data_IF_577540629628
#
_entry.id   IF_577540629628
#
_cell.length_a   1.000
_cell.length_b   1.000
_cell.length_c   1.000
_cell.angle_alpha   90.00
_cell.angle_beta   90.00
_cell.angle_gamma   90.00
#
_symmetry.space_group_name_H-M   'P 1'
#
loop_
_entity.id
_entity.type
_entity.pdbx_description
1 polymer ?
#
# COMPACT_ATOMS: atom_id res chain seq x y z
N UNK A 1 16.16 -20.43 -15.54
CA UNK A 1 16.56 -20.35 -14.47
C UNK A 1 16.81 -18.91 -13.77
N UNK A 2 15.82 -18.05 -13.55
CA UNK A 2 16.40 -16.81 -13.13
C UNK A 2 16.07 -17.37 -11.42
N UNK A 3 17.31 -16.97 -10.71
CA UNK A 3 17.11 -16.85 -8.93
C UNK A 3 16.38 -16.17 -8.87
N UNK A 4 15.69 -15.92 -7.96
CA UNK A 4 15.13 -14.46 -7.68
C UNK A 4 15.81 -14.11 -6.55
N UNK A 5 16.72 -13.31 -6.17
CA UNK A 5 17.62 -12.69 -4.94
C UNK A 5 16.30 -11.97 -4.18
N UNK A 6 15.98 -12.45 -3.42
CA UNK A 6 15.19 -11.58 -2.17
C UNK A 6 15.85 -10.80 -1.44
N UNK A 7 16.21 -9.56 -2.10
CA UNK A 7 17.06 -8.53 -0.94
C UNK A 7 16.02 -8.36 0.63
N UNK A 8 16.87 -8.20 1.55
CA UNK A 8 16.06 -8.07 2.80
C UNK A 8 14.95 -6.94 3.18
N UNK A 9 15.21 -5.78 1.82
CA UNK A 9 14.15 -4.95 1.73
C UNK A 9 12.59 -4.97 0.72
N UNK A 10 13.01 -6.64 0.47
CA UNK A 10 11.63 -6.99 -0.69
C UNK A 10 10.64 -8.04 -0.17
N UNK A 11 9.62 -7.41 -0.28
CA UNK A 11 8.24 -8.36 0.28
C UNK A 11 7.45 -8.92 -0.78
N UNK A 12 6.77 -10.03 -0.96
CA UNK A 12 6.37 -10.44 -2.37
C UNK A 12 5.10 -11.60 -1.56
N UNK A 13 3.88 -11.80 -2.08
CA UNK A 13 2.61 -12.68 -1.73
C UNK A 13 2.90 -13.83 -2.85
N UNK A 14 2.97 -14.62 -2.01
CA UNK A 14 2.88 -16.15 -2.97
C UNK A 14 1.21 -16.58 -3.04
N UNK A 15 0.67 -16.66 -4.36
CA UNK A 15 -0.32 -17.09 -4.94
C UNK A 15 -0.18 -18.57 -5.25
N UNK A 16 -0.72 -19.67 -4.31
CA UNK A 16 -0.62 -21.22 -4.73
C UNK A 16 -0.58 -21.90 -3.26
N UNK A 17 -1.13 -23.34 -3.72
CA UNK A 17 -1.24 -23.94 -2.59
C UNK A 17 -0.14 -24.74 -2.00
N UNK A 18 1.03 -24.63 -2.69
CA UNK A 18 2.20 -25.49 -2.29
C UNK A 18 3.51 -24.67 -2.52
N UNK A 19 4.20 -24.97 -1.43
CA UNK A 19 5.49 -24.91 -1.50
C UNK A 19 6.06 -26.33 -1.37
N UNK A 20 6.62 -26.68 -2.16
CA UNK A 20 7.07 -28.09 -2.38
C UNK A 20 8.51 -28.28 -1.79
N UNK A 21 9.10 -28.39 -0.40
CA UNK A 21 10.65 -28.26 -0.23
C UNK A 21 11.38 -29.26 -0.39
N UNK A 22 12.60 -29.30 -1.54
CA UNK A 22 13.51 -30.17 -1.47
C UNK A 22 14.60 -29.91 -0.70
N UNK A 23 14.67 -31.17 0.31
CA UNK A 23 15.48 -30.91 1.63
C UNK A 23 16.51 -31.81 1.49
N UNK A 24 18.02 -32.03 0.79
CA UNK A 24 19.03 -31.90 0.53
C UNK A 24 19.44 -32.82 1.54
N UNK A 25 19.09 -33.93 2.19
CA UNK A 25 20.36 -34.44 3.30
C UNK A 25 21.44 -34.26 3.79
N UNK A 26 22.31 -34.25 2.80
CA UNK A 26 23.76 -34.50 2.70
C UNK A 26 24.25 -32.99 2.68
N UNK A 27 23.71 -32.11 2.60
CA UNK A 27 24.13 -29.82 2.50
C UNK A 27 23.30 -29.48 4.00
N UNK A 28 22.13 -30.44 4.62
CA UNK A 28 21.30 -29.75 5.39
C UNK A 28 20.76 -28.50 5.25
N UNK A 29 20.13 -28.45 3.59
CA UNK A 29 19.83 -26.89 3.11
C UNK A 29 18.33 -27.99 2.21
N UNK A 30 16.98 -26.78 2.83
CA UNK A 30 15.99 -26.80 2.01
C UNK A 30 16.03 -25.91 1.36
N UNK A 31 15.54 -26.04 0.13
CA UNK A 31 15.01 -25.55 -1.03
C UNK A 31 13.47 -25.28 -0.90
N UNK A 32 13.32 -24.14 -1.82
CA UNK A 32 11.77 -23.94 -1.76
C UNK A 32 11.67 -23.33 -3.39
N UNK A 33 10.86 -24.01 -3.81
CA UNK A 33 10.32 -23.35 -5.24
C UNK A 33 9.35 -22.49 -5.17
N UNK A 34 9.26 -21.44 -5.42
CA UNK A 34 8.28 -20.65 -5.56
C UNK A 34 7.63 -20.43 -6.68
N UNK A 35 6.12 -20.80 -6.72
CA UNK A 35 5.54 -21.22 -7.89
C UNK A 35 4.76 -19.83 -7.90
N UNK A 36 4.30 -18.79 -8.92
CA UNK A 36 3.37 -17.60 -8.66
C UNK A 36 4.10 -16.35 -7.55
N UNK A 37 5.17 -16.29 -7.48
CA UNK A 37 5.44 -14.96 -6.93
C UNK A 37 5.19 -13.86 -7.46
N UNK A 38 4.72 -12.90 -6.41
CA UNK A 38 3.98 -11.82 -7.02
C UNK A 38 4.43 -10.58 -6.20
N UNK A 39 6.44 -10.13 -6.92
CA UNK A 39 6.46 -8.57 -6.22
C UNK A 39 5.91 -7.88 -5.61
N UNK A 40 5.61 -7.31 -4.16
CA UNK A 40 4.88 -6.19 -3.72
C UNK A 40 5.81 -5.05 -4.09
N UNK A 41 5.59 -4.06 -4.44
CA UNK A 41 5.86 -2.54 -3.91
C UNK A 41 5.89 -1.78 -2.78
N UNK A 42 7.32 -1.80 -2.20
CA UNK A 42 7.51 -1.42 -0.66
C UNK A 42 7.82 -0.36 -0.96
N UNK A 43 7.51 0.62 0.16
CA UNK A 43 8.06 2.14 0.88
C UNK A 43 7.35 2.61 1.63
N UNK A 44 8.18 3.52 2.39
CA UNK A 44 8.25 4.06 4.08
C UNK A 44 6.38 4.99 3.84
N UNK A 45 6.06 4.91 5.15
CA UNK A 45 5.08 5.86 5.57
C UNK A 45 5.19 7.50 4.89
N UNK A 46 4.51 7.99 4.50
CA UNK A 46 4.65 9.75 4.98
C UNK A 46 4.54 10.11 5.92
N UNK A 47 4.86 10.84 6.51
CA UNK A 47 4.88 11.37 7.94
C UNK A 47 4.70 13.01 7.68
N UNK A 48 3.57 14.06 7.25
CA UNK A 48 3.32 15.37 7.04
C UNK A 48 3.27 16.39 8.46
N UNK A 49 3.50 17.01 8.73
CA UNK A 49 3.01 17.86 9.57
C UNK A 49 1.75 18.35 9.49
N UNK A 50 1.27 19.12 8.48
CA UNK A 50 0.00 19.43 7.98
C UNK A 50 -0.59 19.37 7.05
N UNK A 51 -1.65 18.96 6.84
CA UNK A 51 -2.67 18.95 6.06
C UNK A 51 -2.47 19.56 4.32
N UNK A 52 -1.50 20.82 4.66
CA UNK A 52 -0.93 21.54 3.59
C UNK A 52 0.17 20.88 2.84
N UNK A 53 0.81 20.97 4.29
CA UNK A 53 2.36 19.76 3.46
C UNK A 53 2.10 18.90 3.14
N UNK A 54 0.46 17.92 3.31
CA UNK A 54 0.59 16.67 3.21
C UNK A 54 0.23 16.84 1.16
N UNK A 55 -0.23 17.33 0.49
CA UNK A 55 -0.15 17.54 -0.67
C UNK A 55 0.92 17.63 -1.86
N UNK A 56 2.10 18.34 -0.89
CA UNK A 56 3.25 18.61 -1.58
C UNK A 56 4.24 16.97 -1.58
N UNK A 57 4.12 16.81 0.12
CA UNK A 57 4.84 15.41 0.48
C UNK A 57 4.53 13.84 -0.30
N UNK A 58 2.97 13.96 -0.67
CA UNK A 58 1.61 12.68 -0.82
C UNK A 58 1.23 13.37 -1.67
N UNK A 59 1.21 13.84 -2.90
CA UNK A 59 0.28 14.92 -3.94
C UNK A 59 -0.48 13.28 -4.88
N UNK A 60 -2.44 14.43 -4.89
CA UNK A 60 -3.37 13.24 -5.30
C UNK A 60 -3.73 13.60 -6.23
N UNK A 61 -3.47 13.09 -7.48
CA UNK A 61 -3.81 13.62 -8.67
C UNK A 61 -5.34 12.77 -9.81
N UNK A 62 -5.67 11.35 -8.72
CA UNK A 62 -6.52 10.42 -9.43
C UNK A 62 -6.82 9.89 -8.17
N UNK A 63 -7.81 10.07 -8.42
CA UNK A 63 -8.53 8.32 -7.27
C UNK A 63 -8.32 7.58 -7.60
N UNK A 64 -8.01 6.07 -6.18
CA UNK A 64 -8.16 4.93 -7.03
C UNK A 64 -9.46 3.87 -7.25
N UNK A 65 -9.70 2.89 -7.61
CA UNK A 65 -11.12 2.19 -7.94
C UNK A 65 -11.30 1.72 -5.99
N UNK A 66 -10.79 0.99 -5.79
CA UNK A 66 -10.95 0.50 -4.70
C UNK A 66 -9.72 -0.25 -4.16
N UNK A 67 -9.58 -0.43 -2.31
CA UNK A 67 -9.03 -1.01 -1.72
C UNK A 67 -9.41 -2.25 -1.30
N UNK A 68 -10.42 -2.88 -1.86
CA UNK A 68 -10.84 -4.07 -1.58
C UNK A 68 -10.89 -5.31 -3.00
N UNK A 69 -10.68 -5.75 -2.96
CA UNK A 69 -10.59 -7.41 -4.13
C UNK A 69 -11.38 -8.44 -3.87
N UNK A 70 -11.65 -9.14 -5.04
CA UNK A 70 -12.14 -10.17 -4.51
C UNK A 70 -13.54 -10.20 -3.60
N UNK A 71 -14.20 -8.77 -4.25
CA UNK A 71 -15.03 -8.60 -3.71
C UNK A 71 -15.32 -8.63 -2.29
N UNK A 72 -14.35 -8.14 -1.60
CA UNK A 72 -14.48 -8.03 -0.40
C UNK A 72 -13.47 -8.62 -0.02
N UNK A 73 -13.26 -9.83 0.40
CA UNK A 73 -12.53 -10.69 0.53
C UNK A 73 -11.05 -10.54 1.23
N UNK A 74 -10.27 -9.94 -0.08
CA UNK A 74 -9.21 -9.18 0.53
C UNK A 74 -9.02 -7.69 0.50
N UNK A 75 -8.70 -6.94 1.48
CA UNK A 75 -8.44 -5.45 1.97
C UNK A 75 -7.23 -5.60 2.54
N UNK A 76 -7.09 -4.23 2.90
CA UNK A 76 -5.45 -3.79 3.85
C UNK A 76 -5.61 -4.42 5.41
N UNK A 77 -4.02 -5.22 5.78
CA UNK A 77 -3.79 -5.57 6.90
C UNK A 77 -2.69 -5.47 6.84
N UNK A 78 -2.44 -5.48 8.49
CA UNK A 78 -1.27 -5.40 8.74
C UNK A 78 -0.64 -7.21 9.04
N UNK A 79 0.50 -6.61 8.14
CA UNK A 79 1.27 -8.47 8.37
C UNK A 79 2.24 -8.49 9.51
N UNK A 80 2.67 -7.22 9.86
CA UNK A 80 3.23 -7.49 11.10
C UNK A 80 2.82 -5.90 11.58
N UNK A 81 3.44 -5.37 13.29
CA UNK A 81 3.51 -4.66 14.07
C UNK A 81 3.83 -3.28 13.16
N UNK A 82 4.82 -3.21 12.39
CA UNK A 82 5.45 -2.15 11.75
C UNK A 82 4.97 -1.96 10.12
N UNK A 83 4.18 -3.03 9.58
CA UNK A 83 4.27 -3.51 7.75
C UNK A 83 2.89 -3.64 7.89
N UNK A 84 2.35 -1.66 7.01
CA UNK A 84 0.72 -2.29 6.81
C UNK A 84 0.84 -2.64 4.86
N UNK A 85 0.05 -3.44 4.83
CA UNK A 85 -0.30 -4.75 3.23
C UNK A 85 -1.52 -4.02 2.55
N UNK A 86 -1.63 -2.90 1.47
CA UNK A 86 -2.86 -2.89 0.84
C UNK A 86 -3.08 -3.32 -0.53
N UNK A 87 -4.07 -4.01 -1.11
CA UNK A 87 -4.52 -3.96 -2.55
C UNK A 87 -5.02 -2.55 -3.05
N UNK A 88 -4.44 -2.32 -4.32
CA UNK A 88 -4.93 -1.23 -4.73
C UNK A 88 -5.42 -1.57 -5.95
N UNK A 89 -6.70 -1.15 -6.38
CA UNK A 89 -7.12 -1.35 -7.88
C UNK A 89 -7.08 0.55 -8.62
N UNK A 90 -6.96 0.53 -9.75
CA UNK A 90 -6.49 1.33 -10.35
C UNK A 90 -7.39 1.74 -11.82
N UNK A 91 -7.28 2.73 -12.58
CA UNK A 91 -7.08 2.80 -14.12
C UNK A 91 -6.07 3.45 -14.35
N UNK A 92 -5.39 2.78 -15.69
CA UNK A 92 -4.15 3.54 -16.70
C UNK A 92 -4.35 3.48 -17.94
N UNK A 93 -3.99 4.36 -18.46
CA UNK A 93 -3.52 3.74 -20.27
C UNK A 93 -2.74 2.56 -20.41
N UNK A 94 -3.20 1.84 -21.03
CA UNK A 94 -2.20 0.08 -21.31
C UNK A 94 -1.58 0.70 -22.10
N UNK A 95 -0.33 1.05 -21.12
CA UNK A 95 1.01 1.49 -21.78
C UNK A 95 1.88 0.93 -20.36
N UNK A 96 2.50 -0.11 -21.03
CA UNK A 96 3.86 -0.10 -19.79
C UNK A 96 4.66 0.75 -18.89
N UNK A 97 4.88 1.95 -19.87
CA UNK A 97 5.53 3.13 -19.40
C UNK A 97 4.90 4.42 -18.26
N UNK A 98 3.43 4.40 -18.75
CA UNK A 98 2.33 4.96 -18.25
C UNK A 98 1.73 3.75 -16.84
N UNK A 99 2.05 2.72 -16.87
CA UNK A 99 2.26 1.95 -15.38
C UNK A 99 3.27 2.50 -14.56
N UNK A 100 4.45 3.01 -14.76
CA UNK A 100 5.46 3.36 -13.91
C UNK A 100 5.10 4.67 -13.63
N UNK A 101 4.48 5.52 -13.88
CA UNK A 101 4.35 6.82 -13.57
C UNK A 101 3.62 6.93 -12.30
N UNK A 102 2.65 6.04 -12.27
CA UNK A 102 1.64 5.75 -11.06
C UNK A 102 2.19 5.76 -9.53
N UNK A 103 2.13 6.51 -8.72
CA UNK A 103 2.75 6.25 -7.60
C UNK A 103 1.97 6.35 -6.43
N UNK A 104 2.04 5.52 -4.97
CA UNK A 104 0.44 5.50 -4.48
C UNK A 104 1.68 5.52 -3.34
N UNK A 105 0.98 6.59 -2.54
CA UNK A 105 1.74 7.25 -1.18
C UNK A 105 0.94 6.71 0.18
N UNK A 106 1.07 6.03 1.34
CA UNK A 106 0.30 6.07 2.52
C UNK A 106 0.83 7.07 3.19
N UNK A 107 0.07 8.21 4.01
CA UNK A 107 0.97 9.22 4.60
C UNK A 107 -0.26 9.35 5.59
N UNK A 108 0.16 9.91 6.58
CA UNK A 108 -0.43 10.00 7.80
C UNK A 108 -0.19 11.91 8.45
N UNK A 109 -1.15 12.61 9.22
CA UNK A 109 -0.76 14.04 9.29
C UNK A 109 -0.62 14.21 10.76
N UNK A 110 0.20 14.63 11.05
CA UNK A 110 0.86 15.18 12.52
C UNK A 110 -0.21 16.11 13.38
N UNK A 111 -0.54 17.28 12.88
CA UNK A 111 -1.41 18.20 13.17
C UNK A 111 -3.13 17.93 13.96
N UNK A 112 -3.32 16.78 13.11
CA UNK A 112 -4.66 15.90 13.24
C UNK A 112 -4.82 14.97 14.35
N UNK A 113 -3.26 14.91 14.47
CA UNK A 113 -2.88 13.83 16.01
C UNK A 113 -3.34 14.66 17.14
N UNK A 114 -4.25 14.29 18.63
CA UNK A 114 -4.56 15.33 19.59
C UNK A 114 -3.54 14.39 20.82
N UNK A 115 -3.36 15.07 21.60
CA UNK A 115 -3.08 14.57 22.78
C UNK A 115 -4.25 13.04 23.49
N UNK A 116 -3.94 11.82 23.59
CA UNK A 116 -4.73 10.85 23.93
C UNK A 116 -5.80 10.26 22.91
N UNK A 117 -5.11 10.42 21.88
CA UNK A 117 -5.92 10.04 20.90
C UNK A 117 -4.93 8.60 20.46
N UNK A 118 -6.47 7.43 20.28
CA UNK A 118 -6.59 6.56 19.95
C UNK A 118 -6.31 5.63 18.40
N UNK A 119 -6.84 6.41 16.97
CA UNK A 119 -6.87 6.23 16.67
C UNK A 119 -5.92 7.00 15.44
N UNK A 120 -4.71 6.06 14.81
CA UNK A 120 -3.66 6.98 13.45
C UNK A 120 -4.38 6.70 12.53
N UNK A 121 -5.06 7.88 11.96
CA UNK A 121 -5.36 7.95 10.61
C UNK A 121 -4.17 7.90 9.09
N UNK A 122 -4.33 7.31 8.66
CA UNK A 122 -3.97 7.22 7.05
C UNK A 122 -4.35 7.77 5.90
N UNK A 123 -3.84 8.46 5.08
CA UNK A 123 -4.59 9.01 3.44
C UNK A 123 -3.80 8.12 2.72
N UNK A 124 -4.31 6.92 2.01
CA UNK A 124 -3.55 6.64 0.54
C UNK A 124 -3.84 7.38 -0.70
N UNK A 125 -3.00 8.07 -0.83
CA UNK A 125 -3.00 9.16 -2.03
C UNK A 125 -2.48 8.71 -3.60
N UNK A 126 -2.84 8.85 -4.50
CA UNK A 126 -2.76 8.44 -5.97
C UNK A 126 -2.54 9.65 -6.78
N UNK A 127 -0.91 8.96 -7.06
CA UNK A 127 -0.23 10.28 -8.28
C UNK A 127 -0.16 9.86 -9.34
N UNK A 128 -1.04 9.97 -10.37
CA UNK A 128 -1.00 9.46 -11.67
C UNK A 128 -0.07 9.78 -12.71
N UNK A 129 0.58 10.82 -12.18
CA UNK A 129 1.73 11.39 -13.07
C UNK A 129 1.10 12.07 -14.31
N UNK A 130 1.61 12.14 -15.45
CA UNK A 130 1.08 12.21 -16.50
C UNK A 130 0.37 11.69 -17.58
N UNK A 131 -0.47 10.46 -17.02
CA UNK A 131 -1.36 9.17 -17.15
C UNK A 131 -2.81 10.35 -17.61
N UNK A 132 -2.99 10.55 -18.72
CA UNK A 132 -4.48 11.57 -18.73
C UNK A 132 -5.74 10.23 -18.81
N UNK A 133 -5.24 9.04 -19.34
CA UNK A 133 -6.43 8.16 -19.91
C UNK A 133 -6.69 6.66 -18.89
N UNK A 134 -7.65 5.93 -19.12
CA UNK A 134 -8.19 5.03 -17.94
C UNK A 134 -8.97 3.89 -18.77
N UNK A 135 -8.33 3.56 -19.87
CA UNK A 135 -8.51 2.78 -20.54
C UNK A 135 -8.65 1.13 -20.12
N UNK A 136 -7.74 0.67 -19.12
CA UNK A 136 -7.50 -0.54 -18.42
C UNK A 136 -7.49 -0.74 -16.83
N UNK A 137 -8.22 -1.66 -16.78
CA UNK A 137 -8.40 -1.78 -15.27
C UNK A 137 -6.65 -2.57 -14.79
N UNK A 138 -5.90 -2.23 -13.36
CA UNK A 138 -5.54 -2.92 -13.25
C UNK A 138 -5.27 -2.95 -11.50
N UNK A 139 -4.33 -4.32 -10.64
CA UNK A 139 -4.15 -3.98 -9.20
C UNK A 139 -3.18 -4.97 -8.96
N UNK A 140 -2.58 -4.04 -7.40
CA UNK A 140 -1.55 -4.92 -7.22
C UNK A 140 -1.14 -4.54 -5.98
N UNK A 141 -0.05 -5.37 -5.33
CA UNK A 141 -0.22 -4.72 -4.11
C UNK A 141 0.65 -4.39 -3.71
N UNK A 142 0.67 -3.14 -2.31
CA UNK A 142 1.70 -2.46 -1.68
C UNK A 142 2.04 -2.69 -0.67
N UNK A 143 3.00 -2.83 -0.12
CA UNK A 143 3.48 -2.89 1.43
C UNK A 143 4.15 -1.43 2.10
N UNK A 144 3.90 -0.54 3.30
CA UNK A 144 4.14 0.53 3.97
C UNK A 144 4.73 -0.03 5.09
N UNK A 145 6.01 0.52 5.84
CA UNK A 145 6.78 0.55 6.51
C UNK A 145 6.02 1.69 6.88
N UNK A 146 5.15 1.04 8.43
CA UNK A 146 4.58 2.95 9.14
C UNK A 146 5.42 2.88 10.46
N UNK A 147 6.63 2.68 10.56
CA UNK A 147 6.76 2.48 12.47
C UNK A 147 7.52 3.75 12.48
N UNK A 148 7.94 4.55 11.81
CA UNK A 148 7.89 5.79 12.22
C UNK A 148 6.39 6.90 12.11
N UNK A 149 5.70 6.28 11.41
CA UNK A 149 4.28 6.89 11.77
C UNK A 149 4.01 6.55 13.17
N UNK A 150 3.95 5.27 13.70
CA UNK A 150 3.43 4.73 14.56
C UNK A 150 4.59 5.29 15.95
N UNK A 151 5.85 5.50 15.57
CA UNK A 151 6.97 6.59 16.70
C UNK A 151 6.49 7.84 16.87
N UNK A 152 5.78 8.67 15.69
CA UNK A 152 5.53 10.26 15.89
C UNK A 152 3.92 9.91 16.45
N UNK A 153 3.22 9.08 16.14
CA UNK A 153 1.90 9.34 17.11
C UNK A 153 1.65 9.09 18.25
N UNK A 154 2.96 8.46 19.10
CA UNK A 154 3.15 8.17 20.20
C UNK A 154 3.70 9.07 20.93
N UNK A 155 4.82 10.29 20.13
CA UNK A 155 5.05 11.27 20.65
C UNK A 155 4.47 12.27 20.67
N UNK A 156 3.16 12.46 19.83
CA UNK A 156 1.99 13.49 20.30
C UNK A 156 0.56 12.98 21.02
N UNK A 157 0.25 11.44 20.82
CA UNK A 157 -0.70 10.90 21.73
C UNK A 157 -0.47 10.63 22.90
N UNK A 158 0.96 10.52 23.06
CA UNK A 158 1.25 9.87 24.80
C UNK A 158 1.28 8.68 24.43
N UNK A 159 0.27 8.09 23.87
CA UNK A 159 0.45 6.38 23.78
C UNK A 159 0.31 6.25 22.35
N UNK A 160 0.34 4.02 22.41
CA UNK A 160 0.50 3.92 20.51
C UNK A 160 -0.88 3.81 20.30
N UNK A 161 -1.18 3.69 18.92
CA UNK A 161 -2.70 4.07 18.46
C UNK A 161 -3.24 2.14 18.88
N UNK A 162 -4.51 2.15 19.41
CA UNK A 162 -5.13 1.09 19.22
C UNK A 162 -5.61 0.69 18.11
N UNK A 163 -5.89 1.90 17.04
CA UNK A 163 -6.73 1.36 15.40
C UNK A 163 -6.04 2.13 14.43
N UNK A 164 -5.83 1.83 13.30
CA UNK A 164 -5.40 2.26 12.40
C UNK A 164 -6.90 2.24 10.91
N UNK A 165 -7.19 3.84 10.85
CA UNK A 165 -7.81 3.48 9.80
C UNK A 165 -7.17 4.50 8.16
N UNK A 166 -7.33 3.79 7.33
CA UNK A 166 -7.02 3.84 5.93
C UNK A 166 -8.13 4.74 5.15
N UNK A 167 -7.68 5.90 5.02
CA UNK A 167 -8.67 6.65 4.08
C UNK A 167 -8.50 6.92 2.73
N UNK A 168 -9.19 6.48 1.91
CA UNK A 168 -8.58 7.04 0.24
C UNK A 168 -9.99 7.48 -0.81
N UNK A 169 -9.67 8.42 -1.40
CA UNK A 169 -10.89 8.42 -2.46
C UNK A 169 -10.97 7.29 -3.25
N UNK A 170 -12.24 6.83 -3.58
CA UNK A 170 -12.36 5.74 -4.48
C UNK A 170 -13.30 6.26 -5.94
N UNK A 171 -12.95 6.19 -6.40
CA UNK A 171 -14.28 6.09 -7.62
C UNK A 171 -15.25 5.04 -7.95
N UNK A 172 -15.09 4.02 -6.98
CA UNK A 172 -15.68 2.63 -7.30
C UNK A 172 -15.57 1.99 -9.30
N UNK A 173 -16.09 1.43 -9.52
CA UNK A 173 -15.87 1.04 -10.84
C UNK A 173 -15.98 1.94 -12.09
N UNK A 174 -16.49 3.53 -11.89
CA UNK A 174 -16.40 4.23 -12.79
C UNK A 174 -14.96 4.79 -13.48
N UNK A 175 -15.35 4.84 -14.75
CA UNK A 175 -13.84 5.34 -15.41
C UNK A 175 -13.71 6.84 -14.96
N UNK A 176 -14.17 7.63 -14.11
CA UNK A 176 -14.08 8.90 -13.39
C UNK A 176 -13.06 8.89 -12.96
N UNK A 177 -12.01 10.06 -13.63
CA UNK A 177 -10.91 10.85 -13.31
C UNK A 177 -10.73 11.55 -11.92
N UNK A 178 -12.11 12.07 -12.02
CA UNK A 178 -12.60 12.99 -10.31
C UNK A 178 -12.36 12.62 -9.32
N UNK A 179 -11.42 13.34 -8.42
CA UNK A 179 -11.09 12.86 -6.80
C UNK A 179 -12.71 13.14 -5.76
N UNK A 180 -13.54 11.96 -5.72
CA UNK A 180 -14.71 12.00 -5.01
C UNK A 180 -14.24 13.25 -3.96
N UNK A 181 -15.39 14.39 -3.26
CA UNK A 181 -15.18 14.70 -1.96
C UNK A 181 -14.57 14.31 -0.72
N UNK A 182 -15.39 12.81 -1.01
CA UNK A 182 -16.15 11.84 0.41
C UNK A 182 -14.79 10.50 0.43
N UNK A 183 -14.07 10.27 1.29
CA UNK A 183 -12.73 9.08 1.66
C UNK A 183 -13.92 8.17 2.30
N UNK A 184 -13.28 6.90 1.20
CA UNK A 184 -14.00 5.17 1.66
C UNK A 184 -13.25 4.73 3.00
N UNK A 185 -13.33 5.05 4.31
CA UNK A 185 -12.89 4.10 5.36
C UNK A 185 -12.55 2.83 5.43
N UNK A 186 -10.97 2.39 5.95
CA UNK A 186 -10.97 1.01 6.22
C UNK A 186 -10.37 0.65 7.72
#
# INVERSE_FOLDING_TARGET
>A
NSSLKISDSRMGIILGKSIEPETNEKSKTTNFTLKNFQPISFANAVVSMTAESLVVDAPETAPVITLKLENGSVQPFLYNKDILVTPIAWRLQNDNDKFKMHKFALACVLDEIEAGATDLVFYLRHDKGADDKTDVYYSNWYGYDIKNALERFKEKAGNLPTKLVIKSHESGNNSNTEIPENYTEY
#
